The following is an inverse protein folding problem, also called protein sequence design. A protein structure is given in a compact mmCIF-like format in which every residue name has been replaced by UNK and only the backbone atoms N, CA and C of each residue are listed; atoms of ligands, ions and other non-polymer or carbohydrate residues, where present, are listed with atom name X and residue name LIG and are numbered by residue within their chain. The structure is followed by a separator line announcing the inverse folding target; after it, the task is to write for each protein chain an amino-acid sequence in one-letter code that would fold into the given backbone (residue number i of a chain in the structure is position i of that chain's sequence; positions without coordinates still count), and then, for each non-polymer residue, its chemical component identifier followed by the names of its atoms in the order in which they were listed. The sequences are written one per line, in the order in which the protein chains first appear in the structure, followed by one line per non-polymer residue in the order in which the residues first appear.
data_IF_327194481046
#
_entry.id   IF_327194481046
#
_cell.length_a   1.000
_cell.length_b   1.000
_cell.length_c   1.000
_cell.angle_alpha   90.00
_cell.angle_beta   90.00
_cell.angle_gamma   90.00
#
_symmetry.space_group_name_H-M   'P 1'
#
loop_
_entity.id
_entity.type
_entity.pdbx_description
1 polymer ?
#
# COMPACT_ATOMS: atom_id res chain seq x y z
N UNK A 1 0.50 13.99 8.63
CA UNK A 1 0.84 13.93 10.50
C UNK A 1 0.56 12.45 10.97
N UNK A 2 1.32 11.36 10.59
CA UNK A 2 0.90 9.96 11.42
C UNK A 2 0.26 10.41 12.55
N UNK A 3 -1.14 9.89 13.02
CA UNK A 3 -1.74 9.95 14.39
C UNK A 3 -1.06 8.63 14.68
N UNK A 4 -0.17 9.05 15.44
CA UNK A 4 0.22 7.77 16.56
C UNK A 4 -0.70 7.72 17.53
N UNK A 5 -1.20 6.19 17.17
CA UNK A 5 -2.47 5.92 17.91
C UNK A 5 -2.10 5.50 19.36
N UNK A 6 -2.83 5.73 20.25
CA UNK A 6 -2.31 5.69 21.67
C UNK A 6 -3.41 4.39 22.31
N UNK A 7 -2.84 3.96 22.90
CA UNK A 7 -3.02 2.95 23.29
C UNK A 7 -4.70 3.04 24.19
N UNK A 8 -4.95 4.19 24.39
CA UNK A 8 -6.55 4.58 24.60
C UNK A 8 -7.48 4.98 23.02
N UNK A 9 -6.77 4.92 22.38
CA UNK A 9 -7.08 4.61 21.29
C UNK A 9 -7.72 3.87 20.27
N UNK A 10 -6.66 2.22 20.67
CA UNK A 10 -6.71 1.20 20.03
C UNK A 10 -7.81 0.42 20.95
N UNK A 11 -7.70 0.44 22.25
CA UNK A 11 -8.75 0.06 23.30
C UNK A 11 -9.93 0.32 22.90
N UNK A 12 -10.29 1.68 22.74
CA UNK A 12 -11.37 2.02 22.38
C UNK A 12 -12.00 1.33 20.72
N UNK A 13 -11.02 1.55 19.68
CA UNK A 13 -12.05 0.89 18.50
C UNK A 13 -11.60 -0.29 18.47
N UNK A 14 -11.10 -1.30 19.48
CA UNK A 14 -11.42 -2.68 19.62
C UNK A 14 -12.56 -3.40 20.59
N UNK A 15 -12.96 -2.65 21.06
CA UNK A 15 -13.76 -2.48 22.52
C UNK A 15 -13.23 -3.45 23.54
N UNK A 16 -12.12 -3.03 23.92
CA UNK A 16 -10.96 -3.91 24.71
C UNK A 16 -10.57 -2.98 25.96
N UNK A 17 -10.44 -2.87 27.24
CA UNK A 17 -9.99 -1.87 28.09
C UNK A 17 -8.16 -1.97 27.52
N UNK A 18 -7.68 -0.15 27.76
CA UNK A 18 -6.63 0.06 27.87
C UNK A 18 -5.72 -1.17 28.75
N UNK A 19 -6.01 -1.00 29.76
CA UNK A 19 -5.44 -2.35 31.00
C UNK A 19 -5.25 -3.10 30.22
N UNK A 20 -6.17 -3.61 29.81
CA UNK A 20 -5.94 -4.98 28.55
C UNK A 20 -4.73 -5.45 27.44
N UNK A 21 -4.42 -4.06 26.76
CA UNK A 21 -3.95 -3.83 25.73
C UNK A 21 -3.15 -3.75 25.97
N UNK A 22 -2.65 -2.96 27.21
CA UNK A 22 -1.03 -2.89 27.99
C UNK A 22 -0.52 -3.78 28.74
N UNK A 23 -1.11 -5.20 29.24
CA UNK A 23 -1.18 -6.02 29.34
C UNK A 23 -0.64 -6.95 28.28
N UNK A 24 -1.40 -7.16 27.38
CA UNK A 24 -1.09 -7.92 26.29
C UNK A 24 0.22 -7.05 25.21
N UNK A 25 0.21 -6.22 25.28
CA UNK A 25 1.79 -5.95 24.62
C UNK A 25 2.93 -6.32 25.35
N UNK A 26 2.61 -6.76 26.72
CA UNK A 26 4.11 -6.99 27.46
C UNK A 26 4.15 -8.72 27.66
N UNK A 27 3.23 -9.14 26.66
CA UNK A 27 2.75 -10.55 27.14
C UNK A 27 2.40 -10.98 28.39
N UNK A 28 1.90 -10.22 29.32
CA UNK A 28 1.33 -10.88 30.70
C UNK A 28 0.01 -10.76 30.40
N UNK A 29 -0.79 -11.13 29.23
CA UNK A 29 -2.38 -11.52 29.17
C UNK A 29 -2.41 -12.33 27.47
N UNK A 30 -3.45 -13.34 27.74
CA UNK A 30 -3.69 -13.73 25.88
C UNK A 30 -5.00 -13.12 25.29
N UNK A 31 -5.20 -13.36 24.54
CA UNK A 31 -6.34 -12.93 23.71
C UNK A 31 -6.92 -13.99 22.90
N UNK A 32 -8.32 -13.78 21.92
CA UNK A 32 -8.74 -14.78 21.54
C UNK A 32 -8.72 -14.23 20.50
N UNK A 33 -9.10 -15.20 19.65
CA UNK A 33 -8.24 -14.77 17.69
C UNK A 33 -9.43 -13.67 17.52
N UNK A 34 -10.80 -13.37 17.35
CA UNK A 34 -11.56 -12.51 17.34
C UNK A 34 -11.26 -11.16 18.27
N UNK A 35 -10.02 -11.29 19.45
CA UNK A 35 -10.16 -9.98 20.15
C UNK A 35 -8.81 -9.40 19.41
N UNK A 36 -7.65 -10.82 19.04
CA UNK A 36 -7.05 -10.51 18.29
C UNK A 36 -7.09 -9.74 16.76
N UNK A 37 -8.39 -10.05 15.87
CA UNK A 37 -8.59 -9.33 15.00
C UNK A 37 -9.29 -8.15 14.77
N UNK A 38 -9.99 -8.10 16.21
CA UNK A 38 -10.09 -6.72 16.64
C UNK A 38 -9.45 -5.60 16.98
N UNK A 39 -8.14 -5.98 17.59
CA UNK A 39 -6.99 -5.54 17.80
C UNK A 39 -6.06 -4.97 16.42
N UNK A 40 -5.74 -5.47 15.36
CA UNK A 40 -5.11 -5.94 14.06
C UNK A 40 -6.09 -4.77 13.09
N UNK A 41 -7.05 -4.69 13.15
CA UNK A 41 -8.51 -4.01 12.18
C UNK A 41 -8.06 -2.57 13.23
N UNK A 42 -8.11 -1.95 14.05
CA UNK A 42 -7.72 -1.06 15.05
C UNK A 42 -6.66 -0.41 14.81
N UNK A 43 -5.64 -1.18 14.20
CA UNK A 43 -4.08 -0.23 14.30
C UNK A 43 -3.73 -0.39 12.62
N UNK A 44 -5.07 -0.96 12.08
CA UNK A 44 -4.94 -1.41 10.49
C UNK A 44 -3.62 -1.81 9.83
N UNK A 45 -4.03 -3.39 10.49
CA UNK A 45 -3.13 -4.25 9.97
C UNK A 45 -3.56 -5.64 10.18
N UNK A 46 -3.27 -6.86 8.69
CA UNK A 46 -3.92 -7.50 8.76
C UNK A 46 -3.85 -8.98 10.47
N UNK A 47 -3.97 -9.36 10.28
CA UNK A 47 -4.22 -10.52 11.86
C UNK A 47 -2.68 -11.23 11.78
N UNK A 48 -2.39 -11.93 10.50
CA UNK A 48 -1.45 -12.56 10.05
C UNK A 48 -0.03 -11.50 10.21
N UNK A 49 -0.01 -10.13 10.57
CA UNK A 49 0.96 -9.63 10.64
C UNK A 49 1.66 -9.37 12.05
N UNK A 50 0.51 -9.96 13.06
CA UNK A 50 0.56 -9.99 14.76
C UNK A 50 1.14 -11.15 14.97
N UNK A 51 1.78 -12.29 13.90
CA UNK A 51 1.68 -13.51 14.14
C UNK A 51 3.03 -13.58 13.13
N UNK A 52 3.17 -12.61 12.25
CA UNK A 52 4.54 -12.25 11.78
C UNK A 52 5.89 -12.13 12.67
N UNK A 53 6.61 -12.76 13.39
CA UNK A 53 7.45 -13.02 14.16
C UNK A 53 8.30 -11.30 14.29
N UNK A 54 8.90 -11.02 15.48
CA UNK A 54 10.02 -9.80 15.30
C UNK A 54 10.35 -9.73 14.27
N UNK A 55 9.62 -8.50 13.43
CA UNK A 55 10.47 -7.87 12.01
C UNK A 55 11.74 -7.95 12.20
N UNK A 56 12.50 -8.84 11.60
CA UNK A 56 14.36 -8.73 11.54
C UNK A 56 14.28 -7.56 11.66
N UNK A 57 15.09 -7.02 12.79
CA UNK A 57 15.29 -5.47 12.23
C UNK A 57 16.57 -5.48 11.90
N UNK A 58 16.77 -5.05 10.48
CA UNK A 58 17.66 -5.07 9.62
C UNK A 58 17.58 -4.87 8.15
N UNK A 59 18.50 -4.64 7.23
CA UNK A 59 18.07 -4.92 5.72
C UNK A 59 17.48 -5.89 5.25
N UNK A 60 16.52 -5.45 4.67
CA UNK A 60 15.75 -7.03 3.71
C UNK A 60 15.97 -6.87 2.44
N UNK A 61 16.38 -7.52 1.79
CA UNK A 61 16.98 -7.83 0.46
C UNK A 61 15.66 -8.77 -0.11
N UNK A 62 14.61 -8.00 -0.89
CA UNK A 62 13.66 -8.67 -2.23
C UNK A 62 14.34 -9.25 -2.92
N UNK A 63 15.00 -10.49 -3.85
CA UNK A 63 15.38 -10.43 -4.93
C UNK A 63 14.46 -10.30 -5.76
N UNK A 64 14.66 -10.13 -7.50
CA UNK A 64 13.41 -9.73 -8.18
C UNK A 64 13.46 -11.21 -8.61
N UNK A 65 13.23 -12.21 -8.70
CA UNK A 65 12.99 -13.33 -9.22
C UNK A 65 12.26 -14.08 -7.98
N UNK A 66 12.10 -13.64 -6.75
CA UNK A 66 11.44 -13.54 -5.24
C UNK A 66 9.82 -12.54 -5.45
N UNK A 67 9.86 -12.31 -6.15
CA UNK A 67 8.83 -10.26 -6.39
C UNK A 67 7.71 -11.70 -7.07
N UNK A 68 6.87 -11.66 -6.45
CA UNK A 68 5.52 -11.87 -6.79
C UNK A 68 4.92 -11.04 -8.02
N UNK A 69 4.14 -11.65 -9.32
CA UNK A 69 3.74 -10.79 -10.05
C UNK A 69 2.36 -11.16 -10.05
N UNK A 70 1.46 -10.13 -9.97
CA UNK A 70 0.26 -9.97 -9.61
C UNK A 70 -0.76 -9.35 -11.16
N UNK A 71 -1.37 -9.89 -11.85
CA UNK A 71 -2.35 -9.17 -12.72
C UNK A 71 -2.92 -8.10 -12.59
N UNK A 72 -2.86 -6.96 -12.72
CA UNK A 72 -3.89 -5.73 -12.21
C UNK A 72 -4.62 -4.67 -13.38
N UNK A 73 -5.45 -4.65 -12.91
CA UNK A 73 -6.50 -3.73 -14.05
C UNK A 73 -6.43 -4.45 -15.44
N UNK A 74 -6.19 -3.68 -16.48
CA UNK A 74 -6.20 -4.03 -17.87
C UNK A 74 -5.14 -4.70 -18.47
N UNK A 75 -4.87 -5.22 -18.91
CA UNK A 75 -3.25 -5.74 -19.70
C UNK A 75 -2.46 -5.13 -18.83
N UNK A 76 -2.31 -5.17 -17.55
CA UNK A 76 -1.71 -4.78 -16.74
C UNK A 76 -1.02 -5.90 -15.56
N UNK A 77 0.23 -5.87 -15.05
CA UNK A 77 0.68 -6.38 -13.85
C UNK A 77 1.41 -5.30 -12.95
N UNK A 78 1.52 -6.15 -11.55
CA UNK A 78 2.26 -5.14 -10.54
C UNK A 78 2.82 -6.53 -9.60
N UNK A 79 4.24 -5.69 -8.74
CA UNK A 79 4.61 -6.24 -8.07
C UNK A 79 5.38 -5.44 -6.46
N UNK A 80 4.82 -5.75 -5.81
CA UNK A 80 5.46 -5.52 -4.17
C UNK A 80 6.59 -5.46 -4.48
N UNK A 81 7.69 -4.46 -4.08
CA UNK A 81 8.85 -4.35 -3.66
C UNK A 81 9.47 -4.26 -2.16
N UNK A 82 8.50 -3.81 -1.58
CA UNK A 82 8.79 -3.75 0.49
C UNK A 82 8.23 -5.15 0.61
N UNK A 83 9.04 -6.19 1.56
CA UNK A 83 8.67 -6.63 2.14
C UNK A 83 7.33 -6.64 2.86
N UNK A 84 6.72 -7.85 3.08
CA UNK A 84 5.60 -7.71 4.35
C UNK A 84 6.77 -8.17 5.56
N UNK A 85 5.48 -7.75 6.56
CA UNK A 85 4.74 -6.72 6.99
C UNK A 85 5.02 -5.06 6.47
N UNK A 86 3.99 -4.78 5.94
CA UNK A 86 3.96 -3.33 5.72
C UNK A 86 4.14 -2.63 6.86
N UNK A 87 4.97 -1.50 6.96
CA UNK A 87 5.23 -0.52 8.02
C UNK A 87 5.05 1.33 7.53
N UNK A 88 5.60 1.46 7.07
CA UNK A 88 5.10 2.77 7.00
C UNK A 88 5.11 3.18 5.31
N UNK A 89 6.06 2.25 4.90
CA UNK A 89 6.37 2.65 2.74
C UNK A 89 5.77 1.53 2.26
N UNK A 90 4.61 1.31 1.39
CA UNK A 90 4.64 0.41 0.45
C UNK A 90 5.25 1.01 -1.17
N UNK A 91 5.94 0.11 -1.65
CA UNK A 91 6.37 0.52 -2.86
C UNK A 91 6.34 -0.99 -3.68
N UNK A 92 5.46 -0.06 -5.20
CA UNK A 92 4.60 -1.32 -6.07
C UNK A 92 5.53 -1.30 -7.81
N UNK A 93 6.06 -1.68 -8.12
CA UNK A 93 6.16 -1.75 -9.70
C UNK A 93 5.14 -2.03 -10.30
N UNK A 94 4.41 -1.14 -11.36
CA UNK A 94 3.56 -1.93 -12.49
C UNK A 94 4.37 -1.70 -13.71
N UNK A 95 3.73 -2.58 -14.48
CA UNK A 95 3.83 -2.21 -16.12
C UNK A 95 2.55 -2.92 -16.59
N UNK A 96 2.30 -1.71 -17.90
CA UNK A 96 1.44 -1.66 -18.68
C UNK A 96 1.62 -2.13 -19.94
N UNK A 97 1.15 -3.23 -20.84
CA UNK A 97 1.22 -3.24 -22.18
C UNK A 97 0.49 -2.30 -23.03
N UNK A 98 0.63 -2.08 -24.18
CA UNK A 98 0.06 -1.19 -25.26
C UNK A 98 -1.59 -1.13 -24.87
N UNK A 99 -2.18 0.62 -24.05
CA UNK A 99 -3.51 0.09 -24.08
C UNK A 99 -4.33 -0.45 -22.83
N UNK A 100 -3.33 -0.31 -21.84
CA UNK A 100 -3.31 -1.49 -20.29
C UNK A 100 -3.15 -0.15 -19.93
N UNK A 101 -4.30 -0.60 -18.35
CA UNK A 101 -4.46 0.24 -17.49
C UNK A 101 -4.88 -0.30 -16.21
N UNK A 102 -5.08 1.03 -14.73
CA UNK A 102 -4.93 0.24 -13.56
C UNK A 102 -6.53 -0.15 -13.65
N UNK A 103 -7.57 0.24 -14.37
CA UNK A 103 -9.10 0.07 -14.40
C UNK A 103 -9.90 0.64 -15.86
N UNK A 104 -11.19 0.56 -15.76
CA UNK A 104 -11.93 0.93 -16.86
C UNK A 104 -12.58 2.62 -16.42
N UNK A 105 -12.50 2.61 -14.95
CA UNK A 105 -12.64 3.56 -14.42
C UNK A 105 -11.46 4.30 -13.25
N UNK A 106 -11.43 5.41 -13.20
CA UNK A 106 -11.08 6.24 -11.69
C UNK A 106 -11.38 5.79 -10.47
N UNK A 107 -10.18 5.29 -10.06
CA UNK A 107 -10.20 4.25 -8.50
C UNK A 107 -9.75 5.42 -7.62
N UNK A 108 -10.58 5.54 -5.61
CA UNK A 108 -9.77 5.87 -4.76
C UNK A 108 -9.32 4.87 -3.83
N UNK A 109 -8.24 4.79 -3.28
CA UNK A 109 -7.58 4.12 -1.72
C UNK A 109 -7.03 4.95 -0.50
N UNK A 110 -7.43 4.56 0.42
CA UNK A 110 -7.31 5.22 1.47
C UNK A 110 -7.08 6.64 1.60
N UNK A 111 -6.23 6.87 2.35
CA UNK A 111 -6.06 8.44 2.43
C UNK A 111 -4.27 8.80 2.53
N UNK A 112 -3.52 8.39 1.48
CA UNK A 112 -1.98 7.82 1.54
C UNK A 112 -1.36 9.22 0.82
N UNK A 113 -0.08 9.47 1.21
CA UNK A 113 0.46 10.49 0.12
C UNK A 113 1.12 9.23 -0.96
N UNK A 114 0.64 9.64 -2.53
CA UNK A 114 1.34 8.45 -3.21
C UNK A 114 1.97 9.33 -4.40
N UNK A 115 3.46 8.70 -5.03
CA UNK A 115 4.44 9.73 -5.47
C UNK A 115 4.21 8.39 -7.16
N UNK A 116 3.90 8.62 -8.22
CA UNK A 116 3.90 8.10 -9.55
C UNK A 116 5.71 8.88 -9.77
N UNK A 117 6.58 7.55 -10.25
CA UNK A 117 7.04 7.59 -11.34
C UNK A 117 7.11 6.93 -12.43
N UNK A 118 7.49 7.79 -13.83
CA UNK A 118 7.54 6.77 -14.78
C UNK A 118 9.13 6.00 -15.06
N UNK A 119 9.27 5.18 -15.18
CA UNK A 119 10.57 4.54 -15.12
C UNK A 119 10.65 4.00 -16.39
N UNK A 120 9.61 3.98 -17.36
CA UNK A 120 9.62 3.88 -18.86
C UNK A 120 8.40 3.98 -19.70
N UNK A 121 8.83 4.61 -21.09
CA UNK A 121 7.31 4.75 -21.70
C UNK A 121 6.92 5.91 -21.28
N UNK A 122 5.19 5.94 -21.77
CA UNK A 122 4.57 6.86 -21.68
C UNK A 122 3.41 6.74 -21.23
N UNK A 123 2.85 7.28 -20.15
CA UNK A 123 1.38 6.99 -19.21
C UNK A 123 0.52 8.35 -19.43
N UNK A 124 -0.78 8.08 -19.35
CA UNK A 124 -1.02 9.12 -18.59
C UNK A 124 -2.13 8.75 -17.58
N UNK A 125 -1.91 9.52 -16.27
CA UNK A 125 -2.42 9.86 -15.52
C UNK A 125 -3.58 10.97 -15.48
N UNK A 126 -4.96 9.96 -15.82
CA UNK A 126 -6.43 11.01 -14.83
C UNK A 126 -6.16 11.34 -13.44
N UNK A 127 -6.35 12.10 -13.10
CA UNK A 127 -6.41 13.01 -11.66
C UNK A 127 -7.21 13.36 -11.21
N UNK A 128 -8.52 13.29 -10.86
CA UNK A 128 -9.73 13.78 -10.94
C UNK A 128 -10.48 14.41 -11.77
N UNK A 129 -10.33 15.48 -12.49
CA UNK A 129 -10.91 15.92 -13.83
C UNK A 129 -9.36 16.84 -14.74
N UNK A 130 -8.30 16.26 -14.18
CA UNK A 130 -7.40 16.62 -14.81
C UNK A 130 -6.57 15.36 -15.49
N UNK A 131 -5.93 15.73 -16.71
CA UNK A 131 -5.17 14.41 -17.44
C UNK A 131 -3.79 14.80 -17.49
N UNK A 132 -3.11 14.15 -17.27
CA UNK A 132 -1.61 14.34 -17.41
C UNK A 132 -0.83 13.47 -18.27
N UNK A 133 0.02 14.35 -19.05
CA UNK A 133 0.91 13.21 -20.07
C UNK A 133 2.48 13.30 -18.79
N UNK A 134 2.37 12.05 -19.17
CA UNK A 134 3.91 11.65 -18.26
C UNK A 134 4.96 10.70 -19.00
N UNK A 135 6.00 11.25 -19.35
CA UNK A 135 7.20 10.51 -19.68
C UNK A 135 7.87 9.78 -19.34
N UNK A 136 8.96 8.80 -19.24
CA UNK A 136 10.25 8.46 -18.68
C UNK A 136 10.80 9.84 -18.39
N UNK A 137 10.95 9.25 -16.53
CA UNK A 137 11.96 10.39 -15.52
C UNK A 137 10.36 11.18 -14.84
N UNK A 138 9.40 11.19 -15.60
CA UNK A 138 8.26 12.47 -15.02
C UNK A 138 7.86 11.72 -13.47
N UNK A 139 7.64 12.54 -12.54
CA UNK A 139 6.98 12.29 -11.19
C UNK A 139 5.78 12.93 -11.12
N UNK A 140 4.52 12.85 -10.56
CA UNK A 140 3.43 13.55 -9.65
C UNK A 140 3.65 12.47 -8.53
N UNK A 141 3.23 13.80 -7.57
CA UNK A 141 2.60 13.24 -5.81
C UNK A 141 1.29 13.86 -5.92
N UNK A 142 0.76 12.90 -5.48
CA UNK A 142 -0.78 13.32 -5.30
C UNK A 142 -1.94 12.27 -4.18
N UNK A 143 -2.50 12.63 -3.60
CA UNK A 143 -3.44 12.15 -2.01
C UNK A 143 -4.44 10.85 -3.30
N UNK A 144 -4.03 9.73 -2.62
CA UNK A 144 -4.67 8.10 -2.84
C UNK A 144 -6.40 8.32 -2.79
N UNK A 145 -6.99 9.21 -1.79
CA UNK A 145 -8.36 10.04 -1.80
C UNK A 145 -9.23 10.97 -2.90
N UNK A 146 -7.84 11.08 -3.76
CA UNK A 146 -8.87 11.80 -4.90
C UNK A 146 -8.57 10.66 -6.35
N UNK A 147 -9.72 10.73 -6.95
CA UNK A 147 -10.37 9.54 -7.67
C UNK A 147 -8.74 9.80 -9.36
N UNK A 148 -8.12 8.41 -9.73
CA UNK A 148 -7.07 8.60 -10.40
C UNK A 148 -7.17 7.16 -11.35
N UNK A 149 -6.13 7.24 -12.05
CA UNK A 149 -6.55 5.84 -13.25
C UNK A 149 -5.43 6.33 -14.17
N UNK A 150 -4.32 5.71 -14.01
CA UNK A 150 -3.65 5.23 -15.14
C UNK A 150 -3.07 4.55 -16.27
N UNK A 151 -3.28 4.85 -17.59
CA UNK A 151 -3.42 3.97 -19.05
C UNK A 151 -2.16 4.56 -19.62
N UNK A 152 -1.56 2.96 -20.20
CA UNK A 152 -0.63 3.57 -21.29
C UNK A 152 -1.20 3.86 -22.84
N UNK A 153 -1.19 4.74 -23.37
CA UNK A 153 -1.43 5.21 -24.19
C UNK A 153 -0.55 5.12 -25.82
N UNK A 154 0.93 4.58 -25.56
CA UNK A 154 1.59 4.20 -26.70
C UNK A 154 1.87 3.01 -27.17
N UNK A 155 2.80 2.30 -27.84
CA UNK A 155 3.04 1.27 -28.58
C UNK A 155 3.70 0.39 -28.08
N UNK A 156 4.17 0.85 -26.87
CA UNK A 156 5.68 -0.31 -26.32
C UNK A 156 4.75 -0.08 -24.86
N UNK A 157 5.60 -0.97 -23.85
CA UNK A 157 5.13 -1.50 -22.48
C UNK A 157 5.80 0.16 -22.15
N UNK A 158 4.62 0.22 -21.00
CA UNK A 158 4.96 1.48 -19.98
C UNK A 158 5.74 0.90 -18.84
N UNK A 159 6.58 1.15 -17.82
CA UNK A 159 6.63 0.78 -16.35
C UNK A 159 6.80 1.71 -15.50
N UNK A 160 5.96 1.69 -14.34
CA UNK A 160 5.74 2.70 -13.53
C UNK A 160 6.18 2.53 -12.24
N UNK A 161 6.59 3.08 -11.05
CA UNK A 161 6.72 3.25 -9.75
C UNK A 161 5.72 3.86 -8.88
N UNK A 162 5.17 3.04 -8.11
CA UNK A 162 4.29 3.70 -7.36
C UNK A 162 5.07 3.39 -5.79
N UNK A 163 4.86 5.19 -5.02
CA UNK A 163 5.82 5.04 -3.71
C UNK A 163 4.33 5.60 -2.83
N UNK A 164 4.25 4.79 -1.35
CA UNK A 164 2.66 4.72 -1.17
C UNK A 164 3.20 4.96 0.89
N UNK A 165 2.25 6.25 1.12
CA UNK A 165 2.99 6.37 2.85
C UNK A 165 1.71 7.29 3.33
N UNK A 166 1.63 6.61 4.54
CA UNK A 166 0.96 5.08 4.98
C UNK A 166 0.64 3.86 3.71
N UNK A 167 1.20 3.00 3.97
CA UNK A 167 0.47 1.65 2.76
C UNK A 167 -0.83 1.77 3.03
N UNK A 168 -1.63 1.66 1.88
CA UNK A 168 -3.30 1.65 1.62
C UNK A 168 -3.66 0.46 1.54
N UNK A 169 -4.14 -0.27 2.36
CA UNK A 169 -5.43 -1.57 2.54
C UNK A 169 -6.07 -1.74 2.22
#
# INVERSE_FOLDING_TARGET
MLRRLTLRDVAQAAGVSESFVSRLERGRSSASVATLQRLAAAVGIEISDLFAGESQVGPRVLRRQERQLLEWGHLGRKALLTPKPLHSLEVVTAAFDPGGSTGDEPYTHGDSEELLLVLAGLVHLQLGSELLDLSTGDSVNYRSSTPHRVSNPGDETAEVLFVISPPSY
#
